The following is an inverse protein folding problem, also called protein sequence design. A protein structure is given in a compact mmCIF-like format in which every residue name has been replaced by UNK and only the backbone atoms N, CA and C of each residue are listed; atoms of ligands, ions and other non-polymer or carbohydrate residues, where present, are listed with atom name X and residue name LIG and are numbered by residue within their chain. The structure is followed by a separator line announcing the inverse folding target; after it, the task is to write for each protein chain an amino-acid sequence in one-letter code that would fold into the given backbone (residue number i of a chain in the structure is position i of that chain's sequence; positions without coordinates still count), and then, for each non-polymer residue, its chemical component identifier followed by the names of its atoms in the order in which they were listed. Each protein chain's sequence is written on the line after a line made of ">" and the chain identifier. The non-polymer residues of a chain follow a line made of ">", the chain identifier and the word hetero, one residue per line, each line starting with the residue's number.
data_IF_653384316037
#
_entry.id   IF_653384316037
#
_cell.length_a   1.000
_cell.length_b   1.000
_cell.length_c   1.000
_cell.angle_alpha   90.00
_cell.angle_beta   90.00
_cell.angle_gamma   90.00
#
_symmetry.space_group_name_H-M   'P 1'
#
loop_
_entity.id
_entity.type
_entity.pdbx_description
1 polymer ?
#
# COMPACT_ATOMS: atom_id res chain seq x y z
N UNK A 1 6.27 20.01 -1.70
CA UNK A 1 7.28 19.56 -2.63
C UNK A 1 7.16 18.79 -3.69
N UNK A 2 7.87 18.76 -5.19
CA UNK A 2 7.96 18.02 -5.63
C UNK A 2 8.87 16.95 -5.80
N UNK A 3 8.29 15.92 -6.22
CA UNK A 3 9.29 14.63 -6.22
C UNK A 3 10.20 14.54 -7.90
N UNK A 4 11.46 14.90 -7.90
CA UNK A 4 12.57 14.90 -9.10
C UNK A 4 12.28 13.44 -9.50
N UNK A 5 11.84 12.49 -8.52
CA UNK A 5 12.03 10.97 -8.97
C UNK A 5 10.98 10.63 -9.65
N UNK A 6 9.35 10.95 -9.32
CA UNK A 6 7.91 10.97 -9.69
C UNK A 6 7.46 12.02 -10.55
N UNK A 7 8.13 12.77 -11.09
CA UNK A 7 7.42 13.89 -11.50
C UNK A 7 5.91 13.23 -12.27
N UNK A 8 5.83 12.34 -13.03
CA UNK A 8 4.71 12.07 -14.03
C UNK A 8 3.47 12.01 -12.03
N UNK A 9 3.61 12.14 -10.87
CA UNK A 9 2.44 12.40 -9.91
C UNK A 9 2.33 14.21 -9.60
N UNK A 10 3.21 14.63 -9.95
CA UNK A 10 3.47 16.30 -10.05
C UNK A 10 1.75 16.99 -10.75
N UNK A 11 1.45 17.74 -9.81
CA UNK A 11 0.18 18.80 -10.16
C UNK A 11 -1.26 17.51 -10.49
N UNK A 12 -1.20 16.30 -10.44
CA UNK A 12 -2.42 15.63 -10.17
C UNK A 12 -3.50 15.97 -9.34
N UNK A 13 -4.77 16.56 -10.00
CA UNK A 13 -6.20 16.67 -8.95
C UNK A 13 -6.78 15.60 -8.27
N UNK A 14 -6.40 14.98 -6.89
CA UNK A 14 -6.37 14.49 -5.87
C UNK A 14 -8.03 14.49 -5.28
N UNK A 15 -8.66 15.47 -5.25
CA UNK A 15 -9.67 16.18 -4.81
C UNK A 15 -10.98 15.10 -4.67
N UNK A 16 -11.43 14.50 -5.90
CA UNK A 16 -12.39 13.94 -5.39
C UNK A 16 -11.72 11.95 -5.37
N UNK A 17 -10.70 11.50 -5.03
CA UNK A 17 -10.04 10.65 -5.04
C UNK A 17 -9.72 10.76 -3.26
N UNK A 18 -9.40 11.89 -2.93
CA UNK A 18 -9.69 12.11 -1.12
C UNK A 18 -11.06 11.61 -0.74
N UNK A 19 -12.13 12.71 -1.42
CA UNK A 19 -13.35 12.53 -1.34
C UNK A 19 -13.95 11.35 -0.95
N UNK A 20 -13.65 10.52 -1.81
CA UNK A 20 -14.36 9.16 -2.46
C UNK A 20 -13.12 8.55 -0.89
N UNK A 21 -12.06 8.16 -0.64
CA UNK A 21 -11.49 7.67 0.19
C UNK A 21 -11.89 7.98 1.70
N UNK A 22 -12.39 8.81 2.39
CA UNK A 22 -13.26 9.29 3.45
C UNK A 22 -14.56 9.04 3.20
N UNK A 23 -15.18 8.68 2.41
CA UNK A 23 -16.78 8.25 1.74
C UNK A 23 -17.03 7.02 1.94
N UNK A 24 -16.42 6.17 1.46
CA UNK A 24 -16.37 4.63 1.01
C UNK A 24 -15.02 4.04 1.55
N UNK A 25 -13.73 4.22 2.48
CA UNK A 25 -12.96 3.81 3.12
C UNK A 25 -11.63 3.41 2.24
N UNK A 26 -12.29 3.49 0.73
CA UNK A 26 -11.27 3.26 -0.11
C UNK A 26 -10.80 4.36 -1.76
N UNK A 27 -10.08 3.98 -2.40
CA UNK A 27 -10.22 4.84 -3.73
C UNK A 27 -9.11 3.87 -4.74
N UNK A 28 -8.93 4.38 -5.79
CA UNK A 28 -8.55 3.23 -7.19
C UNK A 28 -8.13 5.04 -8.02
N UNK A 29 -6.60 4.80 -7.62
CA UNK A 29 -6.47 6.43 -8.24
C UNK A 29 -5.62 5.41 -9.60
N UNK A 30 -6.06 5.91 -11.08
CA UNK A 30 -5.28 5.28 -12.23
C UNK A 30 -4.29 5.80 -12.88
N UNK A 31 -3.21 5.06 -13.53
CA UNK A 31 -2.06 5.87 -13.86
C UNK A 31 -1.19 6.34 -13.28
N UNK A 32 -0.85 6.10 -11.73
CA UNK A 32 -0.06 6.66 -10.86
C UNK A 32 1.53 6.02 -11.51
N UNK A 33 1.77 5.07 -12.10
CA UNK A 33 2.71 4.56 -12.56
C UNK A 33 2.53 4.15 -14.29
N UNK A 34 3.58 4.89 -14.74
CA UNK A 34 3.49 4.71 -16.65
C UNK A 34 3.89 3.12 -16.80
N UNK A 35 3.39 2.67 -17.83
CA UNK A 35 3.20 1.16 -18.27
C UNK A 35 4.20 0.69 -18.01
N UNK A 36 5.24 1.29 -18.63
CA UNK A 36 6.93 0.98 -19.02
C UNK A 36 7.50 1.24 -16.95
N UNK A 37 7.19 1.96 -16.20
CA UNK A 37 7.70 1.53 -14.59
C UNK A 37 6.66 1.05 -13.99
N UNK A 38 5.85 0.47 -14.18
CA UNK A 38 4.90 -0.26 -13.76
C UNK A 38 5.43 -1.55 -14.13
N UNK A 39 5.84 -2.28 -15.69
CA UNK A 39 6.83 -3.24 -16.11
C UNK A 39 8.01 -3.03 -15.42
N UNK A 40 8.57 -2.19 -15.28
CA UNK A 40 10.12 -2.80 -14.47
C UNK A 40 9.79 -2.84 -12.90
N UNK A 41 8.85 -1.97 -12.32
CA UNK A 41 8.77 -2.35 -11.35
C UNK A 41 8.28 -4.26 -10.64
N UNK A 42 7.83 -4.23 -12.25
CA UNK A 42 6.81 -5.99 -11.60
C UNK A 42 8.18 -6.99 -11.88
N UNK A 43 8.99 -6.96 -12.96
CA UNK A 43 10.50 -7.33 -13.58
C UNK A 43 10.99 -7.45 -11.97
N UNK A 44 11.22 -6.57 -11.20
CA UNK A 44 12.28 -6.22 -10.39
C UNK A 44 11.68 -7.40 -9.08
N UNK A 45 10.30 -7.44 -9.28
CA UNK A 45 9.41 -7.67 -7.96
C UNK A 45 10.02 -9.74 -8.24
N UNK A 46 9.90 -9.78 -9.53
CA UNK A 46 9.94 -11.10 -9.81
C UNK A 46 11.60 -12.05 -9.82
N UNK A 47 12.17 -10.97 -9.61
CA UNK A 47 13.66 -11.46 -9.79
C UNK A 47 13.82 -11.25 -7.90
N UNK A 48 13.31 -10.30 -7.18
CA UNK A 48 13.08 -10.83 -5.64
C UNK A 48 12.85 -12.07 -5.43
N UNK A 49 11.14 -12.31 -5.79
CA UNK A 49 10.71 -13.78 -5.31
C UNK A 49 11.64 -14.76 -5.88
N UNK A 50 11.95 -14.90 -6.74
CA UNK A 50 13.52 -15.68 -7.47
C UNK A 50 14.77 -15.51 -6.55
N UNK A 51 14.91 -14.41 -5.96
CA UNK A 51 16.03 -14.56 -4.77
C UNK A 51 15.94 -15.17 -3.77
N UNK A 52 14.52 -14.73 -3.37
CA UNK A 52 14.09 -15.26 -2.13
C UNK A 52 14.00 -16.83 -2.19
N UNK A 53 13.03 -17.43 -2.84
CA UNK A 53 13.33 -18.65 -3.59
C UNK A 53 14.64 -19.89 -3.55
N UNK A 54 15.64 -18.74 -4.06
CA UNK A 54 17.07 -19.17 -4.14
C UNK A 54 17.01 -19.32 -2.71
N UNK A 55 17.07 -18.70 -1.71
CA UNK A 55 17.42 -18.13 -0.37
C UNK A 55 16.75 -19.45 0.44
N UNK A 56 16.12 -19.85 0.14
CA UNK A 56 14.97 -20.99 0.76
C UNK A 56 13.89 -20.19 1.39
N UNK A 57 13.32 -19.22 1.15
CA UNK A 57 12.32 -18.59 1.31
C UNK A 57 10.90 -18.43 0.38
N UNK A 58 10.29 -19.43 0.95
CA UNK A 58 8.96 -18.94 -0.03
C UNK A 58 8.40 -17.72 -0.32
N UNK A 59 7.93 -16.86 -1.27
CA UNK A 59 7.05 -16.23 -1.34
C UNK A 59 5.53 -16.40 -0.79
N UNK A 60 5.27 -17.99 -0.47
CA UNK A 60 3.92 -18.03 -0.13
C UNK A 60 4.26 -18.70 1.76
N UNK A 61 3.17 -17.99 2.38
CA UNK A 61 3.73 -18.54 3.87
C UNK A 61 2.28 -19.13 4.20
N UNK A 62 1.90 -20.31 4.52
CA UNK A 62 0.86 -20.97 4.34
C UNK A 62 0.41 -20.69 5.57
N UNK A 63 1.15 -20.46 6.90
CA UNK A 63 0.60 -20.01 8.30
C UNK A 63 -0.11 -18.92 8.44
N UNK A 64 0.66 -17.86 7.38
CA UNK A 64 0.32 -16.27 7.62
C UNK A 64 -1.19 -16.60 6.68
N UNK A 65 -0.77 -16.85 5.72
CA UNK A 65 -2.19 -16.79 4.30
C UNK A 65 -2.35 -18.33 4.32
N UNK A 66 -3.40 -19.02 5.01
CA UNK A 66 -4.18 -20.25 4.84
C UNK A 66 -4.48 -20.73 3.25
N UNK A 67 -4.92 -19.93 3.03
CA UNK A 67 -5.29 -19.34 1.30
C UNK A 67 -4.45 -20.10 0.23
N UNK A 68 -4.37 -21.36 -0.17
CA UNK A 68 -3.45 -21.86 -1.31
C UNK A 68 -4.27 -21.39 -2.41
N UNK A 69 -4.81 -20.63 -2.50
CA UNK A 69 -5.66 -19.93 -4.04
C UNK A 69 -4.73 -18.55 -3.88
N UNK A 70 -4.22 -17.99 -3.08
CA UNK A 70 -3.31 -16.58 -3.18
C UNK A 70 -2.05 -16.68 -4.02
N UNK A 71 -1.46 -18.08 -4.22
CA UNK A 71 -0.41 -18.29 -4.91
C UNK A 71 -0.33 -18.50 -6.42
N UNK A 72 -1.24 -17.45 -6.87
CA UNK A 72 -1.82 -18.40 -7.79
C UNK A 72 -2.02 -16.82 -8.96
N UNK A 73 -2.73 -17.30 -10.73
CA UNK A 73 -2.60 -16.65 -11.59
C UNK A 73 -3.91 -15.66 -11.76
N UNK A 74 -3.96 -14.18 -11.64
CA UNK A 74 -5.34 -14.17 -12.57
C UNK A 74 -5.32 -12.30 -12.62
N UNK A 75 -6.72 -12.30 -13.29
CA UNK A 75 -7.63 -10.81 -13.82
C UNK A 75 -8.75 -10.51 -13.08
N UNK A 76 -9.05 -11.64 -11.77
CA UNK A 76 -10.13 -10.95 -11.31
C UNK A 76 -9.12 -10.42 -9.86
N UNK A 77 -10.27 -9.23 -9.73
CA UNK A 77 -9.64 -8.30 -8.34
C UNK A 77 -8.76 -8.69 -7.33
N UNK A 78 -7.97 -7.94 -7.11
CA UNK A 78 -7.07 -8.65 -6.56
C UNK A 78 -7.19 -8.47 -4.56
N UNK A 79 -8.43 -7.65 -4.68
CA UNK A 79 -9.01 -7.53 -3.21
C UNK A 79 -9.95 -7.64 -3.40
N UNK A 80 -10.78 -7.85 -2.35
CA UNK A 80 -12.02 -7.38 -1.94
C UNK A 80 -12.38 -6.50 -1.06
N UNK A 81 -13.38 -5.66 -0.67
CA UNK A 81 -13.76 -4.49 0.07
C UNK A 81 -15.50 -4.33 0.92
N UNK A 82 -15.89 -3.70 1.61
CA UNK A 82 -16.88 -3.07 2.11
C UNK A 82 -16.82 -2.03 1.93
N UNK A 83 -17.46 -1.40 1.09
CA UNK A 83 -17.79 0.21 1.04
C UNK A 83 -18.36 0.64 2.49
N UNK A 84 -17.86 1.66 3.19
CA UNK A 84 -17.89 2.22 4.05
C UNK A 84 -17.71 1.76 5.58
N UNK A 85 -17.00 0.72 5.69
CA UNK A 85 -17.01 -0.11 6.19
C UNK A 85 -15.67 0.14 8.04
N UNK A 86 -15.06 1.00 6.65
CA UNK A 86 -14.45 2.06 7.71
C UNK A 86 -15.04 2.64 8.90
N UNK A 87 -16.75 2.79 9.45
CA UNK A 87 -17.29 3.68 9.80
C UNK A 87 -17.92 2.65 10.85
N UNK A 88 -18.07 1.01 10.85
CA UNK A 88 -18.15 0.84 11.84
C UNK A 88 -17.44 0.39 13.21
N UNK A 89 -17.77 0.41 14.33
CA UNK A 89 -16.84 0.95 15.52
C UNK A 89 -16.88 -0.58 16.31
N UNK A 90 -17.57 -1.23 16.54
CA UNK A 90 -18.29 -2.16 16.87
C UNK A 90 -18.58 -3.56 15.83
N UNK A 91 -18.21 -4.81 16.52
CA UNK A 91 -18.72 -6.07 16.03
C UNK A 91 -20.21 -5.80 16.03
N UNK A 92 -21.36 -5.34 16.22
CA UNK A 92 -22.65 -5.14 16.50
C UNK A 92 -22.99 -4.51 15.08
N UNK A 93 -22.27 -3.31 14.61
CA UNK A 93 -22.34 -2.81 13.45
C UNK A 93 -21.95 -3.54 12.11
N UNK A 94 -20.96 -4.52 12.26
CA UNK A 94 -20.91 -5.57 11.12
C UNK A 94 -22.19 -6.03 10.47
N UNK A 95 -22.97 -5.77 9.42
CA UNK A 95 -23.78 -6.54 9.28
C UNK A 95 -23.62 -8.01 9.11
N UNK A 96 -24.43 -9.38 9.41
CA UNK A 96 -24.30 -10.39 9.01
C UNK A 96 -23.95 -11.01 7.55
N UNK A 97 -24.43 -9.97 7.07
CA UNK A 97 -24.12 -10.34 5.29
C UNK A 97 -23.20 -9.40 4.89
N UNK A 98 -21.91 -9.24 5.72
CA UNK A 98 -20.72 -8.69 5.19
C UNK A 98 -20.32 -8.99 4.53
N UNK A 99 -20.17 -10.48 3.92
CA UNK A 99 -19.51 -10.96 3.03
C UNK A 99 -19.97 -10.95 1.88
N UNK A 100 -21.04 -10.82 1.67
CA UNK A 100 -22.00 -10.48 0.11
C UNK A 100 -21.65 -9.31 -0.16
N UNK A 101 -21.06 -8.21 0.74
CA UNK A 101 -21.36 -6.77 0.76
C UNK A 101 -20.02 -6.36 -0.28
N UNK A 102 -18.66 -7.22 -0.22
CA UNK A 102 -17.48 -7.41 -0.98
C UNK A 102 -17.47 -7.67 -2.11
N UNK A 103 -16.90 -6.46 -2.72
CA UNK A 103 -17.00 -5.47 -3.87
C UNK A 103 -15.24 -5.46 -4.23
N UNK A 104 -14.82 -6.41 -5.40
CA UNK A 104 -13.69 -6.43 -6.18
C UNK A 104 -13.23 -5.33 -6.77
N UNK A 105 -11.29 -5.25 -6.55
CA UNK A 105 -11.36 -3.68 -7.01
C UNK A 105 -10.71 -4.40 -8.32
N UNK A 106 -10.97 -3.82 -9.68
CA UNK A 106 -10.54 -3.69 -10.97
C UNK A 106 -9.42 -2.40 -10.98
N UNK A 107 -8.49 -2.74 -11.65
CA UNK A 107 -7.02 -1.97 -11.90
C UNK A 107 -5.99 -2.12 -12.80
N UNK A 108 -6.01 -1.18 -13.59
CA UNK A 108 -4.69 -1.82 -14.57
C UNK A 108 -3.28 -1.68 -14.03
N UNK A 109 -2.54 -2.27 -14.17
CA UNK A 109 -1.42 -2.43 -13.71
C UNK A 109 -0.49 -0.42 -13.89
N UNK A 110 0.04 -0.64 -12.60
CA UNK A 110 0.24 1.14 -12.45
C UNK A 110 -0.78 1.97 -11.75
N UNK A 111 -1.98 1.70 -11.96
CA UNK A 111 -2.70 2.31 -10.90
C UNK A 111 -2.74 1.59 -9.18
N UNK A 112 -3.01 2.85 -8.17
CA UNK A 112 -2.74 2.40 -6.64
C UNK A 112 -4.26 2.13 -6.29
N UNK A 113 -3.95 1.65 -5.31
CA UNK A 113 -5.38 1.19 -4.33
C UNK A 113 -5.08 1.75 -3.53
N UNK A 114 -5.22 2.87 -2.82
CA UNK A 114 -5.62 3.89 -1.20
C UNK A 114 -7.01 3.04 -0.63
N UNK A 115 -6.33 2.41 0.69
CA UNK A 115 -7.51 1.85 1.78
C UNK A 115 -7.04 2.56 3.30
N UNK A 116 -8.26 3.16 3.55
CA UNK A 116 -8.09 3.82 5.32
C UNK A 116 -8.03 2.42 5.74
N UNK A 117 -7.44 2.32 6.89
CA UNK A 117 -6.49 1.52 7.53
C UNK A 117 -7.66 0.50 8.27
N UNK A 118 -8.86 1.17 8.55
CA UNK A 118 -10.27 0.64 9.14
C UNK A 118 -10.80 -0.37 8.37
N UNK A 119 -10.79 -0.14 7.28
CA UNK A 119 -11.63 -0.76 6.04
C UNK A 119 -11.72 -2.27 6.22
N UNK A 120 -12.74 -2.77 6.18
CA UNK A 120 -12.97 -4.53 6.01
C UNK A 120 -12.67 -5.03 4.65
N UNK A 121 -11.60 -5.92 4.65
CA UNK A 121 -11.28 -6.02 3.18
C UNK A 121 -10.72 -7.85 3.18
N UNK A 122 -10.63 -8.40 2.25
CA UNK A 122 -9.97 -9.51 2.28
C UNK A 122 -9.64 -9.71 0.57
N UNK A 123 -8.45 -10.44 0.43
CA UNK A 123 -7.83 -11.26 -0.81
C UNK A 123 -8.55 -12.00 -1.68
N UNK A 124 -9.45 -11.45 -2.67
CA UNK A 124 -9.69 -12.17 -3.85
C UNK A 124 -9.12 -13.39 -4.12
N UNK A 125 -9.42 -14.70 -4.50
CA UNK A 125 -9.67 -15.94 -4.45
C UNK A 125 -8.83 -15.92 -5.93
N UNK A 126 -7.57 -16.25 -6.50
CA UNK A 126 -7.00 -16.47 -7.71
C UNK A 126 -8.01 -17.63 -8.56
N UNK A 127 -8.51 -17.41 -9.57
CA UNK A 127 -8.83 -18.92 -10.24
C UNK A 127 -8.53 -18.69 -11.58
N UNK A 128 -7.72 -17.43 -12.39
CA UNK A 128 -7.31 -17.85 -13.53
C UNK A 128 -6.00 -18.90 -13.60
N UNK A 129 -5.80 -19.92 -14.71
CA UNK A 129 -4.73 -20.87 -14.99
C UNK A 129 -3.46 -20.39 -15.26
N UNK A 130 -2.59 -20.73 -14.63
CA UNK A 130 -0.78 -20.28 -15.40
C UNK A 130 -0.47 -19.11 -15.67
N UNK A 131 -0.91 -17.92 -14.64
CA UNK A 131 -0.10 -17.10 -15.09
C UNK A 131 0.37 -16.51 -12.77
N UNK A 132 0.80 -15.31 -12.67
CA UNK A 132 0.49 -15.13 -11.32
C UNK A 132 0.23 -13.42 -10.80
N UNK A 133 -0.38 -13.19 -10.12
CA UNK A 133 -1.11 -11.61 -9.52
C UNK A 133 0.23 -11.16 -8.67
N UNK A 134 1.06 -10.23 -8.82
CA UNK A 134 1.39 -9.76 -8.69
C UNK A 134 1.17 -8.08 -7.87
N UNK A 135 0.95 -7.80 -6.40
CA UNK A 135 0.96 -6.79 -5.83
C UNK A 135 2.63 -6.22 -4.90
N UNK A 136 2.05 -4.85 -4.68
CA UNK A 136 3.24 -4.40 -4.02
C UNK A 136 2.16 -3.45 -3.12
N UNK A 137 2.55 -3.92 -1.67
CA UNK A 137 2.09 -3.26 -0.87
C UNK A 137 2.72 -1.60 -0.42
N UNK A 138 2.60 -0.88 -0.18
CA UNK A 138 2.87 0.15 0.76
C UNK A 138 2.34 0.80 1.95
N UNK A 139 2.72 0.25 3.08
CA UNK A 139 2.13 0.72 4.17
C UNK A 139 2.91 2.20 4.43
N UNK A 140 1.52 2.79 4.98
CA UNK A 140 2.03 4.06 5.86
C UNK A 140 1.58 4.26 6.71
N UNK A 141 2.25 4.78 7.97
CA UNK A 141 1.73 4.79 9.45
C UNK A 141 2.12 6.23 9.62
N UNK A 142 1.35 6.77 11.29
CA UNK A 142 1.96 7.57 11.79
C UNK A 142 3.02 7.58 12.11
N UNK A 143 4.07 8.66 12.03
CA UNK A 143 5.47 8.54 12.83
C UNK A 143 5.53 7.99 14.28
N UNK A 144 4.81 8.30 15.03
CA UNK A 144 5.29 7.28 16.40
C UNK A 144 4.76 5.70 16.43
N UNK A 145 4.05 5.28 15.88
CA UNK A 145 3.78 4.07 14.84
C UNK A 145 4.88 2.94 14.17
N UNK A 146 5.43 2.15 14.84
CA UNK A 146 6.56 1.51 14.44
C UNK A 146 6.20 0.16 13.17
N UNK A 147 6.46 0.56 12.04
CA UNK A 147 6.39 -0.26 10.88
C UNK A 147 6.68 -1.80 10.79
N UNK A 148 6.07 -2.38 10.27
CA UNK A 148 6.51 -3.68 10.06
C UNK A 148 7.96 -4.46 10.11
N UNK A 149 8.84 -3.41 8.68
CA UNK A 149 10.00 -3.32 8.24
C UNK A 149 10.70 -2.63 9.47
N UNK A 150 11.98 -2.87 9.97
CA UNK A 150 12.92 -1.74 10.26
C UNK A 150 13.91 -1.78 8.91
N UNK A 151 13.56 -0.48 8.37
CA UNK A 151 13.99 -0.01 6.88
C UNK A 151 15.82 0.30 7.32
N UNK A 152 15.65 0.61 8.62
CA UNK A 152 17.30 1.14 9.00
C UNK A 152 18.22 0.04 9.01
N UNK A 153 17.59 -1.05 9.51
CA UNK A 153 17.95 -2.22 9.66
C UNK A 153 18.78 -2.92 8.32
N UNK A 154 17.37 -3.33 7.66
CA UNK A 154 17.07 -3.75 6.58
C UNK A 154 17.56 -3.38 4.84
N UNK A 155 17.85 -1.78 5.18
CA UNK A 155 18.73 -1.28 3.77
C UNK A 155 19.89 -1.87 3.72
N UNK A 156 20.45 -1.57 3.22
CA UNK A 156 22.54 -1.63 2.97
C UNK A 156 22.79 -0.01 3.30
N UNK A 157 23.88 0.40 4.10
CA UNK A 157 24.66 1.88 3.94
C UNK A 157 24.19 2.01 2.77
N UNK A 158 24.60 1.46 1.13
CA UNK A 158 24.87 1.88 -0.16
C UNK A 158 23.97 2.42 -0.47
N UNK A 159 22.62 1.36 -0.35
CA UNK A 159 21.35 1.57 -0.82
C UNK A 159 20.61 2.69 0.05
N UNK A 160 21.16 3.21 1.11
CA UNK A 160 20.98 4.18 1.87
C UNK A 160 21.28 5.61 1.66
N UNK A 161 22.65 5.24 0.67
CA UNK A 161 23.20 6.98 -0.08
C UNK A 161 22.43 7.37 -1.29
N UNK A 162 21.60 6.46 -1.89
CA UNK A 162 20.98 6.78 -3.16
C UNK A 162 19.00 7.41 -2.93
N UNK A 163 19.22 7.65 -1.48
CA UNK A 163 17.41 8.10 -0.83
C UNK A 163 17.75 9.63 -0.92
N UNK A 164 16.49 9.97 -1.43
CA UNK A 164 16.07 11.20 -0.99
C UNK A 164 16.20 11.82 0.30
N UNK A 165 16.22 13.26 0.80
CA UNK A 165 15.80 13.65 2.21
C UNK A 165 14.42 13.07 2.40
N UNK A 166 13.30 12.93 1.50
CA UNK A 166 12.15 12.78 1.67
C UNK A 166 12.13 11.09 2.10
N UNK A 167 12.81 10.64 0.98
CA UNK A 167 12.42 9.32 1.11
C UNK A 167 13.58 8.46 2.28
N UNK A 168 14.32 8.99 2.94
CA UNK A 168 15.08 9.17 4.10
C UNK A 168 13.96 9.21 5.61
N UNK A 169 13.04 10.18 5.41
CA UNK A 169 12.38 10.47 6.46
C UNK A 169 10.84 9.79 6.58
N UNK A 170 10.43 9.07 5.32
CA UNK A 170 9.44 7.77 5.14
C UNK A 170 10.16 6.65 5.53
N UNK A 171 11.05 6.32 5.09
CA UNK A 171 11.90 4.84 5.56
C UNK A 171 12.40 5.06 7.12
N UNK A 172 12.19 6.39 7.62
CA UNK A 172 12.77 6.10 9.00
C UNK A 172 14.34 6.12 9.22
N UNK A 173 15.02 5.94 8.49
CA UNK A 173 16.46 5.26 8.71
C UNK A 173 17.51 6.48 9.23
N UNK A 174 17.27 7.67 9.65
CA UNK A 174 17.51 8.82 10.21
C UNK A 174 17.69 8.66 12.11
N UNK A 175 18.36 9.43 12.40
CA UNK A 175 17.95 9.14 13.94
C UNK A 175 16.77 9.93 14.38
N UNK A 176 15.80 10.67 13.57
CA UNK A 176 15.04 11.25 13.78
C UNK A 176 13.56 10.45 13.44
N UNK A 177 13.90 9.00 13.28
CA UNK A 177 13.39 7.69 12.85
C UNK A 177 11.96 7.77 13.35
N UNK A 178 10.82 7.76 13.30
CA UNK A 178 9.75 7.45 14.40
C UNK A 178 9.58 8.38 15.77
N UNK A 179 10.24 9.48 15.24
CA UNK A 179 9.63 10.89 15.69
C UNK A 179 8.79 11.75 14.87
N UNK A 180 7.60 12.11 15.58
CA UNK A 180 6.41 13.32 14.73
C UNK A 180 7.36 14.43 14.90
N UNK A 181 7.53 14.73 13.69
CA UNK A 181 8.01 16.01 13.63
C UNK A 181 6.17 17.21 14.08
N UNK A 182 6.45 18.49 15.04
CA UNK A 182 5.46 19.10 15.28
C UNK A 182 5.19 19.93 13.70
N UNK A 183 4.37 19.88 13.23
CA UNK A 183 3.92 20.89 11.83
C UNK A 183 2.77 21.96 12.24
N UNK A 184 2.71 23.17 11.54
CA UNK A 184 2.04 23.98 11.71
C UNK A 184 2.57 25.20 12.91
N UNK A 185 1.12 26.48 12.80
CA UNK A 185 1.33 27.59 14.16
C UNK A 185 0.76 26.83 15.05
N UNK A 186 0.99 26.61 16.44
CA UNK A 186 0.67 26.47 17.50
C UNK A 186 -0.72 27.88 17.26
N UNK A 187 -2.30 27.74 17.70
CA UNK A 187 -2.81 29.05 17.40
C UNK A 187 -2.66 29.64 18.76
N UNK A 188 -2.12 29.14 19.76
CA UNK A 188 -1.69 30.23 20.67
C UNK A 188 -0.95 30.63 20.18
N UNK A 189 0.27 31.24 19.40
CA UNK A 189 1.26 32.05 19.06
C UNK A 189 0.86 32.97 17.74
N UNK A 190 -0.47 32.98 17.44
CA UNK A 190 -1.22 33.78 16.59
C UNK A 190 -1.46 35.38 17.09
N UNK A 191 -0.94 35.64 17.45
CA UNK A 191 -1.40 37.13 17.45
C UNK A 191 -1.62 37.85 16.22
N UNK A 192 -2.82 38.38 15.80
CA UNK A 192 -3.55 38.80 14.47
C UNK A 192 -3.05 40.29 14.18
#
# INVERSE_FOLDING_TARGET
>A
MTSTKFPEAEGRDLTDYQKQLNTDGFCIVPDVLPPQKAKEALDRLWKAAEESRRRGTDTYLPHLDPNESNTQPSKTAPHFTSRGSHKWQTIADVPPDAESKLIPFEAKAGSIICMEGRIWHTSGKNITKDQDRALMFGAYNAAFLRGQVNWAAGLSEETKKTLTPQMRDWLGVDANGNIGKVTGMNKVYYKG
#
